data_IF_748441697765
#
_entry.id   IF_748441697765
#
_cell.length_a   1.000
_cell.length_b   1.000
_cell.length_c   1.000
_cell.angle_alpha   90.00
_cell.angle_beta   90.00
_cell.angle_gamma   90.00
#
_symmetry.space_group_name_H-M   'P 1'
#
loop_
_entity.id
_entity.type
_entity.pdbx_description
1 polymer ?
#
# COMPACT_ATOMS: atom_id res chain seq x y z
N UNK A 1 -3.70 19.94 28.85
CA UNK A 1 -3.61 20.17 27.15
C UNK A 1 -5.16 19.51 26.60
N UNK A 2 -6.09 19.98 26.56
CA UNK A 2 -6.78 20.00 26.81
C UNK A 2 -7.38 19.06 24.96
N UNK A 3 -7.75 18.00 24.92
CA UNK A 3 -8.13 17.07 23.85
C UNK A 3 -9.53 17.81 23.51
N UNK A 4 -9.64 19.02 22.18
CA UNK A 4 -11.07 18.42 21.26
C UNK A 4 -11.50 17.29 21.23
N UNK A 5 -12.29 16.66 22.08
CA UNK A 5 -12.78 15.97 21.53
C UNK A 5 -14.71 16.31 20.45
N UNK A 6 -14.74 15.76 19.95
CA UNK A 6 -16.31 15.56 19.27
C UNK A 6 -16.30 16.20 17.65
N UNK A 7 -16.51 15.87 16.78
CA UNK A 7 -17.00 16.13 15.43
C UNK A 7 -16.36 15.18 14.54
N UNK A 8 -16.04 14.20 15.10
CA UNK A 8 -15.99 12.62 13.95
C UNK A 8 -17.18 11.97 14.07
N UNK A 9 -17.51 12.41 12.07
CA UNK A 9 -18.68 11.86 11.76
C UNK A 9 -18.45 10.42 11.36
N UNK A 10 -19.43 9.58 11.15
CA UNK A 10 -19.07 7.91 10.86
C UNK A 10 -19.60 7.92 9.52
N UNK A 11 -19.53 7.25 8.49
CA UNK A 11 -20.24 6.30 7.87
C UNK A 11 -20.08 5.24 7.63
N UNK A 12 -21.07 4.12 6.61
CA UNK A 12 -20.32 2.82 6.75
C UNK A 12 -20.35 2.75 5.14
N UNK A 13 -18.98 1.65 5.24
CA UNK A 13 -18.62 1.09 3.86
C UNK A 13 -18.27 -0.54 4.00
N UNK A 14 -19.51 -0.82 4.11
CA UNK A 14 -19.43 -2.23 3.88
C UNK A 14 -19.65 -3.42 5.14
N UNK A 15 -19.79 -2.58 6.23
CA UNK A 15 -19.22 -3.25 7.70
C UNK A 15 -17.88 -2.72 8.05
N UNK A 16 -17.42 -1.50 7.03
CA UNK A 16 -16.14 -0.73 7.84
C UNK A 16 -16.93 0.54 8.41
N UNK A 17 -16.22 1.16 9.28
CA UNK A 17 -16.02 2.41 9.71
C UNK A 17 -15.11 3.35 9.16
N UNK A 18 -16.06 4.57 8.27
CA UNK A 18 -15.19 5.33 7.89
C UNK A 18 -15.29 6.66 8.70
N UNK A 19 -14.46 7.03 9.55
CA UNK A 19 -14.68 8.51 10.43
C UNK A 19 -14.20 9.77 9.55
N UNK A 20 -14.76 11.20 9.72
CA UNK A 20 -14.04 11.90 8.98
C UNK A 20 -14.65 13.27 9.79
N UNK A 21 -14.06 14.16 9.55
CA UNK A 21 -15.00 15.53 10.14
C UNK A 21 -15.58 16.20 9.15
N UNK A 22 -16.49 17.05 9.79
CA UNK A 22 -17.78 17.43 9.03
C UNK A 22 -17.95 18.21 7.63
N UNK A 23 -16.47 18.83 7.50
CA UNK A 23 -16.00 19.34 6.17
C UNK A 23 -15.76 18.53 4.97
N UNK A 24 -15.35 17.36 5.39
CA UNK A 24 -14.60 16.21 4.75
C UNK A 24 -15.73 15.61 4.06
N UNK A 25 -17.43 15.42 3.87
CA UNK A 25 -18.30 14.56 4.25
C UNK A 25 -18.14 13.62 2.69
N UNK A 26 -18.16 14.57 1.82
CA UNK A 26 -18.18 14.18 0.52
C UNK A 26 -16.93 13.41 -0.17
N UNK A 27 -15.39 13.79 0.67
CA UNK A 27 -14.45 12.53 0.02
C UNK A 27 -14.73 11.61 1.27
N UNK A 28 -15.45 11.42 2.39
CA UNK A 28 -15.49 10.30 3.28
C UNK A 28 -16.66 9.29 2.63
N UNK A 29 -17.68 9.92 1.54
CA UNK A 29 -18.56 9.04 0.77
C UNK A 29 -17.69 8.32 -0.37
N UNK A 30 -16.93 9.07 -1.13
CA UNK A 30 -15.97 8.66 -2.25
C UNK A 30 -14.83 7.30 -1.50
N UNK A 31 -14.35 7.80 -0.51
CA UNK A 31 -13.69 6.74 0.32
C UNK A 31 -14.64 5.49 0.75
N UNK A 32 -15.61 6.06 1.20
CA UNK A 32 -16.39 4.46 1.65
C UNK A 32 -16.83 3.80 0.09
N UNK A 33 -16.58 4.61 -0.68
CA UNK A 33 -17.21 3.75 -2.22
C UNK A 33 -16.62 2.78 -2.14
N UNK A 34 -15.09 3.81 -2.81
CA UNK A 34 -13.56 2.95 -2.72
C UNK A 34 -13.57 1.24 -2.06
N UNK A 35 -13.55 1.69 -0.58
CA UNK A 35 -13.56 0.56 0.03
C UNK A 35 -14.66 -0.38 -0.15
N UNK A 36 -16.11 -0.13 -0.05
CA UNK A 36 -17.09 -1.24 -1.06
C UNK A 36 -16.57 -1.70 -2.17
N UNK A 37 -15.94 -0.92 -3.00
CA UNK A 37 -15.28 -1.50 -4.29
C UNK A 37 -14.39 -2.77 -3.99
N UNK A 38 -13.72 -2.27 -3.88
CA UNK A 38 -12.39 -2.76 -3.39
C UNK A 38 -12.48 -4.35 -2.32
N UNK A 39 -13.40 -4.44 -1.46
CA UNK A 39 -13.64 -4.94 -0.48
C UNK A 39 -13.61 -6.45 -1.59
N UNK A 40 -14.26 -6.89 -2.36
CA UNK A 40 -14.83 -7.95 -3.42
C UNK A 40 -13.29 -8.42 -3.86
N UNK A 41 -13.02 -7.31 -4.49
CA UNK A 41 -11.30 -7.44 -5.39
C UNK A 41 -10.11 -7.98 -4.26
N UNK A 42 -10.36 -7.74 -3.17
CA UNK A 42 -9.48 -7.78 -1.87
C UNK A 42 -9.63 -10.08 -2.33
N UNK A 43 -10.26 -9.93 -1.74
CA UNK A 43 -11.11 -11.57 -1.79
C UNK A 43 -10.96 -12.54 -2.56
N UNK A 44 -11.05 -11.79 -4.24
CA UNK A 44 -11.43 -12.49 -5.28
C UNK A 44 -9.91 -12.59 -5.98
N UNK A 45 -9.47 -11.57 -6.26
CA UNK A 45 -8.01 -11.29 -6.76
C UNK A 45 -6.76 -12.53 -5.53
N UNK A 46 -6.97 -11.43 -4.56
CA UNK A 46 -6.18 -11.79 -3.51
C UNK A 46 -6.10 -12.67 -2.50
N UNK A 47 -7.37 -13.41 -2.50
CA UNK A 47 -7.84 -14.32 -1.03
C UNK A 47 -7.85 -13.40 0.22
N UNK A 48 -7.80 -12.36 0.59
CA UNK A 48 -7.50 -11.57 1.23
C UNK A 48 -8.94 -10.93 2.33
N UNK A 49 -8.95 -11.18 3.37
CA UNK A 49 -10.23 -10.32 4.02
C UNK A 49 -9.58 -9.45 5.18
N UNK A 50 -10.25 -8.24 4.96
CA UNK A 50 -10.08 -7.72 6.04
C UNK A 50 -10.48 -8.09 7.66
N UNK A 51 -9.52 -7.80 8.85
CA UNK A 51 -9.88 -8.01 9.84
C UNK A 51 -10.77 -7.08 9.99
N UNK A 52 -12.19 -7.65 10.71
CA UNK A 52 -13.66 -7.03 11.43
C UNK A 52 -12.83 -5.85 12.19
N UNK A 53 -11.96 -5.51 12.90
CA UNK A 53 -11.95 -3.98 13.63
C UNK A 53 -11.40 -2.57 12.53
N UNK A 54 -11.48 -3.34 11.51
CA UNK A 54 -10.62 -2.33 10.50
C UNK A 54 -11.30 -1.19 10.30
N UNK A 55 -10.31 -0.17 10.60
CA UNK A 55 -11.35 1.56 10.38
C UNK A 55 -10.25 2.03 9.34
N UNK A 56 -11.15 3.12 9.03
CA UNK A 56 -10.70 4.09 7.69
C UNK A 56 -10.88 5.77 8.43
N UNK A 57 -9.98 6.63 8.29
CA UNK A 57 -10.41 7.64 8.73
C UNK A 57 -9.91 8.85 7.27
N UNK A 58 -10.58 9.58 6.99
CA UNK A 58 -10.49 10.79 6.31
C UNK A 58 -8.98 11.93 6.94
N UNK A 59 -8.09 11.46 6.52
CA UNK A 59 -6.96 11.77 7.47
C UNK A 59 -6.35 13.56 6.86
N UNK A 60 -7.08 14.51 7.73
CA UNK A 60 -6.77 15.82 7.29
C UNK A 60 -5.46 16.02 8.51
N UNK A 61 -4.91 15.81 9.73
CA UNK A 61 -3.96 16.07 10.44
C UNK A 61 -3.52 14.52 10.64
N UNK A 62 -1.87 14.14 10.36
CA UNK A 62 -1.65 12.34 10.59
C UNK A 62 -1.39 12.61 12.57
N UNK A 63 -1.05 13.18 12.87
CA UNK A 63 -1.32 13.35 14.55
C UNK A 63 -2.14 12.91 15.17
N UNK A 64 -3.33 13.53 14.73
CA UNK A 64 -5.09 12.78 14.86
C UNK A 64 -5.15 12.09 14.85
N UNK A 65 -5.04 11.29 13.32
CA UNK A 65 -4.77 10.32 13.09
C UNK A 65 -4.03 9.11 13.80
N UNK A 66 -3.10 9.54 14.21
CA UNK A 66 -2.19 8.35 15.05
C UNK A 66 -2.66 7.93 16.41
N UNK A 67 -3.34 9.46 17.22
CA UNK A 67 -3.56 9.25 18.63
C UNK A 67 -4.27 8.89 18.37
N UNK A 68 -5.83 9.10 17.59
CA UNK A 68 -6.80 9.10 17.87
C UNK A 68 -7.36 7.51 17.26
N UNK A 69 -6.67 6.98 16.71
CA UNK A 69 -6.43 5.72 16.11
C UNK A 69 -6.09 4.80 16.72
N UNK A 70 -5.06 5.23 17.56
CA UNK A 70 -4.24 4.14 18.73
C UNK A 70 -4.88 3.30 19.70
N UNK A 71 -4.58 2.38 19.89
CA UNK A 71 -4.68 1.60 21.34
C UNK A 71 -4.43 2.28 22.43
N UNK A 72 -4.99 2.42 23.41
CA UNK A 72 -4.33 3.26 24.61
C UNK A 72 -3.27 3.56 25.11
N UNK A 73 -2.83 1.88 24.94
CA UNK A 73 -1.30 1.60 25.83
C UNK A 73 -0.10 2.06 24.35
N UNK A 74 -1.07 2.03 23.16
CA UNK A 74 0.23 2.44 21.96
C UNK A 74 -0.09 4.63 21.85
N UNK A 75 -1.10 4.83 22.52
CA UNK A 75 -1.41 6.26 22.69
C UNK A 75 -0.13 6.86 23.31
N UNK A 76 0.71 6.03 24.79
CA UNK A 76 1.44 6.06 25.85
C UNK A 76 2.46 6.02 25.12
N UNK A 77 3.34 5.22 24.37
CA UNK A 77 4.15 4.78 23.69
C UNK A 77 4.59 5.37 22.72
N UNK A 78 3.55 6.16 21.75
CA UNK A 78 3.73 7.36 21.16
C UNK A 78 3.91 8.49 21.40
N UNK A 79 3.26 8.85 22.49
CA UNK A 79 3.72 10.21 23.21
C UNK A 79 4.78 10.01 23.76
N UNK A 80 5.56 9.45 24.68
CA UNK A 80 6.54 9.52 25.10
C UNK A 80 7.45 9.39 24.44
N UNK A 81 7.38 8.71 22.69
CA UNK A 81 8.98 8.80 21.97
C UNK A 81 8.42 9.90 21.26
N UNK A 82 7.40 10.82 20.82
CA UNK A 82 7.10 11.83 20.26
C UNK A 82 7.96 12.44 19.02
N UNK A 83 9.19 13.21 20.21
CA UNK A 83 10.27 13.76 19.78
C UNK A 83 10.92 13.58 18.97
N UNK A 84 11.02 12.24 18.88
CA UNK A 84 12.06 11.17 17.97
C UNK A 84 11.30 10.82 16.45
N UNK A 85 10.28 10.26 16.77
CA UNK A 85 9.45 10.02 15.36
C UNK A 85 8.75 10.91 14.66
N UNK A 86 8.16 11.81 15.29
CA UNK A 86 7.55 13.33 14.73
C UNK A 86 8.14 14.12 13.95
N UNK A 87 9.28 14.20 13.72
CA UNK A 87 10.39 14.77 12.62
C UNK A 87 9.89 13.83 11.36
N UNK A 88 10.15 12.73 11.66
CA UNK A 88 10.20 11.81 10.32
C UNK A 88 8.91 11.67 9.99
N UNK A 89 7.84 11.70 10.83
CA UNK A 89 6.52 11.59 10.26
C UNK A 89 6.05 12.87 9.60
N UNK A 90 6.19 14.19 9.81
CA UNK A 90 6.20 15.28 9.12
C UNK A 90 6.89 15.06 7.78
N UNK A 91 7.78 14.86 8.05
CA UNK A 91 8.79 14.84 6.37
C UNK A 91 8.13 13.70 5.46
N UNK A 92 7.30 12.53 6.14
CA UNK A 92 6.62 11.83 5.04
C UNK A 92 5.87 12.29 4.93
N UNK A 93 4.50 13.07 5.64
CA UNK A 93 3.58 13.57 5.34
C UNK A 93 3.18 14.58 3.82
N UNK A 94 4.52 14.89 3.96
CA UNK A 94 4.09 15.84 2.67
C UNK A 94 4.01 14.87 1.18
N UNK A 95 4.52 13.89 1.26
CA UNK A 95 4.34 12.89 0.31
C UNK A 95 3.11 12.21 0.38
N UNK A 96 2.86 11.52 1.10
CA UNK A 96 1.73 10.52 1.42
C UNK A 96 0.84 11.12 0.81
N UNK A 97 -0.24 9.98 0.09
CA UNK A 97 -1.67 10.29 0.38
C UNK A 97 -2.21 9.85 0.90
N UNK A 98 -1.85 8.48 1.59
CA UNK A 98 -2.48 7.65 2.43
C UNK A 98 -1.82 7.00 3.64
N UNK A 99 -2.09 6.23 4.53
CA UNK A 99 -1.29 5.55 5.68
C UNK A 99 -2.29 4.56 6.27
N UNK A 100 -1.44 3.27 5.41
CA UNK A 100 -1.96 2.12 6.68
C UNK A 100 -0.96 2.03 8.32
N UNK A 101 -1.51 1.87 9.35
CA UNK A 101 -0.98 1.88 10.53
C UNK A 101 -1.75 0.07 10.77
N UNK A 102 -0.82 -0.59 11.05
CA UNK A 102 -0.87 -2.40 11.05
C UNK A 102 -1.26 -2.64 13.08
N UNK A 103 -2.31 -2.08 13.33
CA UNK A 103 -2.38 -2.62 14.68
C UNK A 103 -2.68 -3.68 15.02
N UNK A 104 -2.47 -4.73 15.85
CA UNK A 104 -2.44 -6.30 15.84
C UNK A 104 -3.88 -6.62 16.05
N UNK A 105 -4.73 -7.06 15.17
CA UNK A 105 -5.97 -7.20 14.99
C UNK A 105 -7.16 -6.17 14.13
N UNK A 106 -6.74 -5.04 14.38
CA UNK A 106 -7.35 -3.42 14.06
C UNK A 106 -6.37 -2.83 13.68
N UNK A 107 -6.09 -3.19 12.06
CA UNK A 107 -5.28 -2.29 11.26
C UNK A 107 -6.26 -1.26 10.86
N UNK A 108 -5.60 0.01 10.54
CA UNK A 108 -6.08 0.87 10.18
C UNK A 108 -5.79 1.92 9.34
N UNK A 109 -6.53 2.46 8.51
CA UNK A 109 -6.38 3.60 7.10
C UNK A 109 -6.75 4.63 7.20
N UNK A 110 -5.88 5.56 6.86
CA UNK A 110 -6.04 7.31 6.29
C UNK A 110 -5.79 7.31 5.07
N UNK A 111 -6.57 8.45 4.84
CA UNK A 111 -6.26 8.28 3.13
C UNK A 111 -6.79 10.32 3.15
N UNK A 112 -6.05 11.08 2.91
CA UNK A 112 -5.81 12.92 2.72
C UNK A 112 -7.36 13.24 1.82
N UNK A 113 -8.19 13.86 2.40
CA UNK A 113 -9.21 14.26 1.30
C UNK A 113 -8.10 15.16 0.12
N UNK A 114 -9.33 15.56 -0.94
CA UNK A 114 -8.98 15.93 -2.02
C UNK A 114 -8.03 17.17 -2.26
N UNK A 115 -8.82 18.11 -1.35
CA UNK A 115 -7.67 19.04 -1.45
C UNK A 115 -6.43 19.51 -0.35
N UNK A 116 -6.18 18.22 -0.13
CA UNK A 116 -4.43 17.91 0.83
C UNK A 116 -3.97 17.04 -0.05
N UNK A 117 -4.85 15.89 -1.09
CA UNK A 117 -3.79 15.33 -1.78
C UNK A 117 -3.01 16.42 -3.11
N UNK A 118 -3.85 16.95 -3.40
CA UNK A 118 -3.57 18.38 -4.28
C UNK A 118 -2.70 18.72 -3.91
N UNK A 119 -2.77 19.16 -2.71
CA UNK A 119 -1.39 19.85 -2.06
C UNK A 119 0.01 19.19 -1.92
N UNK A 120 -0.23 18.14 -2.14
CA UNK A 120 0.76 17.24 -1.56
C UNK A 120 1.64 17.26 -2.42
N UNK A 121 3.65 17.18 -2.54
CA UNK A 121 4.10 17.09 -3.24
C UNK A 121 4.13 15.82 -4.01
N UNK A 122 4.17 15.96 -5.50
CA UNK A 122 3.92 14.78 -6.46
C UNK A 122 5.14 14.54 -7.11
N UNK A 123 6.32 14.86 -6.94
CA UNK A 123 7.63 14.48 -7.08
C UNK A 123 7.70 13.09 -7.29
N UNK A 124 7.92 11.97 -6.57
CA UNK A 124 8.01 10.58 -6.36
C UNK A 124 6.94 10.05 -7.03
N UNK A 125 5.95 10.46 -7.20
CA UNK A 125 4.67 9.69 -7.61
C UNK A 125 4.68 10.21 -8.99
N UNK A 126 5.17 11.30 -9.57
CA UNK A 126 5.62 11.45 -11.07
C UNK A 126 6.22 10.55 -11.91
N UNK A 127 6.87 10.45 -10.91
CA UNK A 127 8.09 9.08 -11.84
C UNK A 127 7.75 8.10 -11.62
N UNK A 128 6.34 7.31 -11.21
CA UNK A 128 6.00 6.07 -10.66
C UNK A 128 4.95 5.77 -11.64
N UNK A 129 3.66 6.72 -11.36
CA UNK A 129 1.99 6.64 -11.79
C UNK A 129 2.17 7.72 -13.32
N UNK A 130 1.09 7.37 -14.28
CA UNK A 130 0.57 7.83 -15.05
C UNK A 130 -0.22 9.64 -13.83
N UNK A 131 -0.31 10.44 -14.69
CA UNK A 131 -0.92 11.56 -13.76
C UNK A 131 -2.71 10.94 -14.12
N UNK A 132 -3.10 11.58 -13.24
CA UNK A 132 -4.42 11.50 -12.84
C UNK A 132 -4.78 12.69 -12.44
N UNK A 133 -5.29 13.64 -12.82
CA UNK A 133 -6.08 15.40 -12.87
C UNK A 133 -7.24 15.04 -12.20
N UNK A 134 -7.72 13.95 -12.13
CA UNK A 134 -9.04 14.21 -11.33
C UNK A 134 -8.85 13.78 -10.02
N UNK A 135 -8.92 14.87 -9.11
CA UNK A 135 -8.71 14.40 -7.49
C UNK A 135 -9.50 13.14 -6.77
N UNK A 136 -10.71 13.05 -7.40
CA UNK A 136 -11.25 12.16 -6.65
C UNK A 136 -11.62 10.36 -7.13
N UNK A 137 -10.87 10.25 -8.77
CA UNK A 137 -10.29 9.46 -8.59
C UNK A 137 -9.03 9.14 -8.00
N UNK A 138 -8.28 10.31 -7.52
CA UNK A 138 -6.58 9.39 -7.12
C UNK A 138 -7.03 9.01 -5.72
N UNK A 139 -8.09 9.68 -5.08
CA UNK A 139 -8.46 9.55 -3.23
C UNK A 139 -8.83 7.74 -3.96
N UNK A 140 -10.11 7.33 -4.64
CA UNK A 140 -10.47 6.04 -4.97
C UNK A 140 -9.16 4.75 -4.97
N UNK A 141 -8.25 5.40 -5.79
CA UNK A 141 -6.76 4.85 -5.94
C UNK A 141 -6.03 4.70 -4.61
N UNK A 142 -6.01 5.75 -3.86
CA UNK A 142 -5.32 5.52 -2.12
C UNK A 142 -6.21 5.10 -1.18
N UNK A 143 -7.32 4.99 -1.49
CA UNK A 143 -7.83 4.42 -0.35
C UNK A 143 -7.72 2.91 -1.08
N UNK A 144 -8.26 2.39 -1.98
CA UNK A 144 -7.87 0.95 -2.66
C UNK A 144 -6.70 0.30 -2.16
N UNK A 145 -5.40 1.14 -2.41
CA UNK A 145 -4.18 0.95 -1.74
C UNK A 145 -3.62 0.98 -0.27
N UNK A 146 -4.53 1.23 -0.09
CA UNK A 146 -4.17 1.43 1.57
C UNK A 146 -4.80 0.16 2.19
N UNK A 147 -6.17 0.08 1.89
CA UNK A 147 -6.67 -1.07 1.86
C UNK A 147 -6.32 -2.41 2.00
N UNK A 148 -5.68 -2.28 0.73
CA UNK A 148 -4.58 -3.58 0.59
C UNK A 148 -3.81 -3.79 1.25
N UNK A 149 -3.37 -2.84 1.97
CA UNK A 149 -1.78 -2.91 2.94
C UNK A 149 -2.57 -3.54 4.09
N UNK A 150 -4.09 -2.30 4.41
CA UNK A 150 -4.42 -3.41 6.04
C UNK A 150 -5.15 -4.66 5.66
N UNK A 151 -5.58 -4.97 4.58
CA UNK A 151 -5.77 -6.64 4.49
C UNK A 151 -4.83 -7.49 4.70
N UNK A 152 -3.43 -7.51 3.88
CA UNK A 152 -2.48 -8.05 3.81
C UNK A 152 -1.28 -7.84 5.49
N UNK A 153 -1.82 -7.09 5.94
CA UNK A 153 -0.89 -6.45 7.63
C UNK A 153 -0.57 -7.48 8.05
N UNK A 154 -1.24 -8.53 8.46
CA UNK A 154 -1.10 -10.01 8.99
C UNK A 154 0.12 -10.45 8.61
N UNK A 155 0.59 -10.97 7.37
CA UNK A 155 0.77 -11.38 6.64
C UNK A 155 2.56 -11.14 7.12
N UNK A 156 2.69 -9.73 7.23
CA UNK A 156 4.31 -9.34 7.12
C UNK A 156 4.98 -9.51 5.83
N UNK A 157 4.29 -9.24 4.69
CA UNK A 157 4.82 -9.69 3.31
C UNK A 157 6.62 -8.87 3.42
N UNK A 158 7.39 -9.22 1.69
CA UNK A 158 8.28 -8.61 2.05
C UNK A 158 8.27 -7.03 1.15
N UNK A 159 8.71 -5.94 1.28
CA UNK A 159 8.16 -4.59 1.10
C UNK A 159 7.96 -4.75 -0.48
N UNK A 160 8.30 -4.98 -1.46
CA UNK A 160 8.12 -5.00 -2.82
C UNK A 160 6.59 -5.77 -3.31
N UNK A 161 6.39 -6.76 -2.18
CA UNK A 161 5.55 -7.53 -2.63
C UNK A 161 3.77 -6.88 -2.10
N UNK A 162 4.44 -6.03 -0.45
CA UNK A 162 3.29 -5.69 0.00
C UNK A 162 2.92 -4.14 -0.93
N UNK A 163 3.60 -3.68 -1.11
CA UNK A 163 3.63 -2.58 -2.51
C UNK A 163 3.02 -3.09 -3.65
N UNK A 164 3.58 -3.67 -3.98
CA UNK A 164 3.01 -4.35 -5.15
C UNK A 164 1.16 -4.99 -5.44
N UNK A 165 1.42 -5.53 -4.28
CA UNK A 165 -0.17 -5.77 -4.24
C UNK A 165 -0.98 -4.50 -4.18
N UNK A 166 -1.16 -3.41 -3.04
CA UNK A 166 -1.44 -2.44 -2.88
C UNK A 166 -1.60 -1.35 -4.46
N UNK A 167 -0.36 -1.39 -4.74
CA UNK A 167 -0.70 -0.41 -6.44
C UNK A 167 -1.63 -1.28 -7.41
N UNK A 168 -1.39 -2.79 -7.34
CA UNK A 168 -2.39 -3.88 -8.25
C UNK A 168 -3.66 -3.27 -8.04
N UNK A 169 -4.19 -3.23 -7.03
CA UNK A 169 -5.47 -3.29 -6.02
C UNK A 169 -5.83 -2.24 -6.58
N UNK A 170 -5.13 -1.08 -6.41
CA UNK A 170 -5.41 0.35 -6.68
C UNK A 170 -6.18 0.46 -8.63
N UNK A 171 -4.96 -0.28 -9.09
CA UNK A 171 -5.07 -0.70 -10.36
C UNK A 171 -6.54 -1.22 -10.65
N UNK A 172 -7.03 -2.21 -10.15
CA UNK A 172 -8.02 -3.14 -10.70
C UNK A 172 -9.58 -2.45 -10.13
N UNK A 173 -9.52 -1.67 -8.90
CA UNK A 173 -10.34 -1.10 -8.19
C UNK A 173 -10.90 0.41 -9.20
N UNK A 174 -9.43 0.97 -10.12
CA UNK A 174 -10.26 1.91 -11.12
C UNK A 174 -10.42 1.06 -12.74
N UNK A 175 -9.56 0.29 -12.98
CA UNK A 175 -10.22 -0.72 -14.16
C UNK A 175 -9.04 -0.29 -15.00
N UNK A 176 -7.74 0.04 -14.83
CA UNK A 176 -6.84 0.57 -15.62
C UNK A 176 -5.39 0.63 -15.09
N UNK A 177 -4.58 0.68 -15.44
CA UNK A 177 -2.99 0.33 -15.20
C UNK A 177 -2.72 2.12 -14.76
N UNK A 178 -2.36 2.24 -13.50
CA UNK A 178 -1.53 3.47 -13.07
C UNK A 178 0.08 3.82 -12.93
N UNK A 179 0.43 2.89 -12.81
CA UNK A 179 1.94 2.94 -13.72
C UNK A 179 2.47 2.86 -14.60
N UNK A 180 3.52 4.12 -14.90
CA UNK A 180 4.23 4.22 -15.97
C UNK A 180 4.89 2.74 -16.80
N UNK A 181 4.47 2.90 -17.97
CA UNK A 181 5.15 1.41 -18.65
C UNK A 181 6.84 2.00 -18.81
N UNK A 182 7.45 2.75 -19.05
CA UNK A 182 8.39 3.34 -18.88
C UNK A 182 9.15 3.06 -17.16
N UNK A 183 8.64 2.77 -16.58
CA UNK A 183 9.12 2.24 -15.11
C UNK A 183 9.71 0.92 -15.36
N UNK A 184 9.10 -0.11 -16.31
CA UNK A 184 9.48 -1.38 -17.03
C UNK A 184 10.85 -1.62 -16.87
N UNK A 185 11.52 -0.89 -17.67
CA UNK A 185 13.14 -0.32 -18.04
C UNK A 185 13.71 -0.24 -16.67
N UNK A 186 13.52 -0.69 -15.28
CA UNK A 186 14.39 -0.42 -14.35
C UNK A 186 14.91 -1.71 -14.32
N UNK A 187 13.77 -2.89 -14.68
CA UNK A 187 14.40 -4.26 -14.72
C UNK A 187 15.17 -4.63 -15.69
N UNK A 188 15.60 -4.39 -16.29
CA UNK A 188 16.68 -4.46 -17.51
C UNK A 188 18.17 -4.80 -16.81
N UNK A 189 18.53 -3.74 -15.77
CA UNK A 189 19.31 -3.66 -15.03
C UNK A 189 19.26 -3.82 -13.47
N UNK A 190 18.59 -4.68 -12.96
CA UNK A 190 18.13 -4.82 -11.59
C UNK A 190 19.38 -4.29 -10.22
N UNK A 191 19.01 -3.75 -9.43
CA UNK A 191 19.77 -3.90 -8.36
C UNK A 191 20.10 -5.09 -7.21
N UNK A 192 21.34 -5.54 -7.51
CA UNK A 192 21.91 -6.65 -7.12
C UNK A 192 22.60 -6.42 -5.50
N UNK A 193 22.60 -7.14 -4.98
CA UNK A 193 23.53 -7.58 -3.41
C UNK A 193 22.76 -7.02 -2.79
N UNK A 194 23.09 -7.09 -0.92
CA UNK A 194 22.54 -6.95 0.43
C UNK A 194 21.81 -6.23 0.17
N UNK A 195 22.26 -4.82 -0.02
CA UNK A 195 21.50 -3.73 0.17
C UNK A 195 20.48 -3.81 -0.94
N UNK A 196 20.17 -4.12 -1.94
CA UNK A 196 19.19 -4.39 -2.80
C UNK A 196 18.06 -5.53 -2.23
N UNK A 197 18.37 -6.29 -1.73
CA UNK A 197 17.91 -7.06 -0.56
C UNK A 197 17.14 -6.66 0.61
N UNK A 198 17.76 -5.86 1.06
CA UNK A 198 17.46 -5.27 2.44
C UNK A 198 16.04 -3.98 1.79
N UNK A 199 16.49 -3.39 1.11
CA UNK A 199 15.68 -2.39 0.17
C UNK A 199 14.37 -3.34 -0.11
N UNK A 200 14.10 -4.25 -0.62
CA UNK A 200 13.28 -5.17 -1.62
C UNK A 200 12.46 -5.89 -0.80
N UNK A 201 12.93 -5.98 0.82
CA UNK A 201 12.34 -6.92 1.84
C UNK A 201 11.60 -5.95 3.03
N UNK A 202 12.23 -5.07 3.31
CA UNK A 202 11.92 -4.09 4.25
C UNK A 202 11.77 -2.87 4.24
N UNK A 203 11.17 -2.35 5.53
CA UNK A 203 10.58 -0.95 5.50
C UNK A 203 11.34 0.14 6.01
N UNK A 204 12.87 -0.39 6.37
CA UNK A 204 13.71 0.30 6.90
C UNK A 204 14.62 1.09 6.49
N UNK A 205 14.71 0.63 5.28
CA UNK A 205 16.21 1.14 4.31
C UNK A 205 15.34 1.72 3.12
N UNK A 206 15.92 2.93 3.18
CA UNK A 206 15.65 4.35 2.09
C UNK A 206 16.81 5.26 2.94
N UNK A 207 17.58 5.62 1.45
CA UNK A 207 18.26 6.57 1.32
C UNK A 207 17.63 7.57 0.25
N UNK A 208 16.85 7.71 -0.47
CA UNK A 208 16.26 8.64 -1.24
C UNK A 208 15.27 8.25 -1.76
N UNK A 209 14.66 9.32 -2.58
CA UNK A 209 13.76 9.30 -3.33
C UNK A 209 13.67 8.07 -4.75
N UNK A 210 15.17 7.79 -5.39
CA UNK A 210 15.48 6.73 -5.79
C UNK A 210 15.35 5.34 -5.41
N UNK A 211 15.06 5.19 -4.54
CA UNK A 211 14.78 3.71 -3.66
C UNK A 211 13.86 3.36 -3.57
N UNK A 212 12.64 4.83 -3.54
CA UNK A 212 11.15 4.82 -3.45
C UNK A 212 10.72 4.17 -4.52
N UNK A 213 10.78 4.88 -5.64
CA UNK A 213 10.70 4.50 -6.82
C UNK A 213 11.38 3.13 -7.34
N UNK A 214 12.57 2.82 -7.09
CA UNK A 214 13.02 1.26 -7.92
C UNK A 214 11.96 0.41 -6.85
N UNK A 215 11.87 0.32 -5.78
CA UNK A 215 10.85 -0.37 -5.03
C UNK A 215 9.53 -0.72 -5.19
N UNK A 216 8.86 0.78 -5.81
CA UNK A 216 7.19 1.10 -6.05
C UNK A 216 7.48 -0.11 -7.15
N UNK A 217 7.68 0.87 -8.48
CA UNK A 217 8.22 0.28 -9.58
C UNK A 217 8.45 -1.22 -10.11
N UNK A 218 9.39 -1.56 -9.37
CA UNK A 218 9.69 -3.11 -9.69
C UNK A 218 8.98 -3.69 -8.82
N UNK A 219 8.26 -3.76 -7.81
CA UNK A 219 7.29 -4.45 -6.83
C UNK A 219 6.06 -4.62 -7.69
N UNK A 220 5.74 -3.51 -8.26
CA UNK A 220 4.50 -3.54 -9.04
C UNK A 220 4.34 -4.04 -10.16
N UNK A 221 5.53 -4.00 -11.01
CA UNK A 221 5.84 -5.31 -12.02
C UNK A 221 6.04 -6.91 -11.40
N UNK A 222 6.34 -6.89 -10.78
CA UNK A 222 6.59 -8.29 -10.28
C UNK A 222 5.15 -9.23 -9.75
N UNK A 223 4.11 -7.84 -8.97
CA UNK A 223 3.47 -8.64 -8.97
C UNK A 223 2.02 -8.45 -9.77
N UNK A 224 2.46 -7.83 -11.07
CA UNK A 224 1.42 -7.60 -12.10
C UNK A 224 1.87 -9.22 -12.94
N UNK A 225 2.88 -9.64 -12.94
CA UNK A 225 3.56 -10.61 -13.59
C UNK A 225 3.31 -11.89 -13.15
N UNK A 226 3.41 -11.70 -11.51
CA UNK A 226 2.70 -12.93 -10.79
C UNK A 226 1.10 -13.75 -10.66
N UNK A 227 0.21 -12.26 -10.98
CA UNK A 227 -0.96 -12.16 -11.40
C UNK A 227 -1.34 -13.02 -12.60
N UNK A 228 -0.79 -12.32 -13.93
CA UNK A 228 -1.21 -12.56 -15.03
C UNK A 228 -0.76 -14.23 -15.35
N UNK A 229 0.46 -14.47 -14.57
CA UNK A 229 1.05 -15.88 -15.19
C UNK A 229 0.52 -17.29 -14.25
N UNK A 230 0.01 -16.62 -12.95
CA UNK A 230 -0.43 -17.71 -12.44
C UNK A 230 -0.80 -17.14 -10.81
N UNK A 231 -2.01 -16.25 -10.81
CA UNK A 231 -2.80 -15.87 -9.99
C UNK A 231 -3.44 -16.88 -9.06
N UNK A 232 -3.79 -18.31 -9.36
CA UNK A 232 -4.22 -19.08 -8.14
C UNK A 232 -2.90 -19.46 -7.03
N UNK A 233 -1.52 -19.64 -7.81
CA UNK A 233 -0.26 -19.84 -7.02
C UNK A 233 0.10 -18.66 -5.79
N UNK A 234 -0.67 -17.45 -6.62
CA UNK A 234 -0.22 -16.01 -5.57
C UNK A 234 -1.12 -16.11 -5.02
N UNK A 235 -2.53 -16.04 -5.22
CA UNK A 235 -3.63 -16.40 -3.82
C UNK A 235 -2.93 -17.10 -2.91
N UNK A 236 -2.48 -18.63 -3.43
CA UNK A 236 -2.04 -19.45 -2.24
C UNK A 236 -1.18 -19.21 -1.72
N UNK A 237 -0.09 -18.32 -1.76
CA UNK A 237 0.84 -17.85 -1.32
C UNK A 237 0.79 -16.51 0.10
N UNK A 238 -0.53 -15.96 -0.31
CA UNK A 238 -1.01 -14.63 0.36
C UNK A 238 -2.18 -15.45 1.59
N UNK A 239 -2.49 -16.64 1.56
CA UNK A 239 -3.06 -17.05 2.86
C UNK A 239 -2.99 -16.73 3.79
N UNK A 240 -1.42 -17.13 4.24
CA UNK A 240 -0.97 -16.93 4.86
C UNK A 240 0.62 -16.37 5.53
N UNK A 241 0.88 -16.20 6.89
CA UNK A 241 2.10 -15.57 6.88
C UNK A 241 3.16 -16.73 6.42
N UNK A 242 3.93 -16.31 5.55
CA UNK A 242 4.95 -17.83 5.49
C UNK A 242 6.10 -17.07 5.74
N UNK A 243 7.39 -18.16 5.93
CA UNK A 243 8.99 -17.88 6.28
C UNK A 243 9.03 -16.94 4.85
N UNK A 244 10.17 -15.94 4.53
CA UNK A 244 10.55 -15.64 3.45
C UNK A 244 11.52 -16.96 2.40
N UNK A 245 11.84 -17.46 3.00
CA UNK A 245 12.75 -18.87 1.86
C UNK A 245 11.29 -19.48 1.82
N UNK A 246 10.51 -20.07 2.09
CA UNK A 246 9.01 -20.94 1.88
C UNK A 246 8.30 -19.60 0.78
N UNK A 247 8.17 -18.65 1.26
CA UNK A 247 7.37 -17.76 0.12
C UNK A 247 7.81 -17.63 -1.17
N UNK A 248 9.34 -17.24 -1.06
CA UNK A 248 10.13 -17.15 -2.49
C UNK A 248 10.40 -18.53 -3.12
N UNK A 249 10.40 -19.82 -2.42
CA UNK A 249 9.94 -20.91 -2.88
C UNK A 249 8.90 -21.10 -4.03
N UNK A 250 7.64 -20.92 -3.41
CA UNK A 250 6.09 -20.77 -3.76
C UNK A 250 6.49 -20.19 -4.98
N UNK A 251 6.50 -18.65 -5.18
CA UNK A 251 6.50 -17.55 -5.74
C UNK A 251 7.66 -18.36 -7.14
N UNK A 252 8.47 -19.15 -7.14
CA UNK A 252 9.44 -19.72 -7.78
C UNK A 252 8.43 -20.38 -8.67
N UNK A 253 7.91 -22.05 -7.60
CA UNK A 253 6.67 -22.86 -8.44
C UNK A 253 6.20 -22.08 -9.52
N UNK A 254 5.58 -20.97 -8.73
CA UNK A 254 4.02 -20.43 -9.74
C UNK A 254 4.45 -19.92 -11.13
N UNK A 255 5.74 -19.63 -11.20
CA UNK A 255 6.40 -19.36 -12.61
C UNK A 255 7.21 -20.14 -13.37
N UNK A 256 7.32 -21.34 -12.96
CA UNK A 256 8.53 -22.36 -13.29
C UNK A 256 9.84 -22.50 -13.16
N UNK A 257 10.10 -21.74 -12.01
CA UNK A 257 11.32 -21.70 -11.77
C UNK A 257 11.86 -22.54 -10.43
N UNK A 258 12.87 -22.92 -10.24
CA UNK A 258 13.73 -24.11 -8.94
C UNK A 258 14.11 -23.10 -8.02
N UNK A 259 13.77 -23.70 -6.85
CA UNK A 259 14.07 -22.78 -5.47
C UNK A 259 15.40 -22.04 -5.28
N UNK A 260 15.23 -20.99 -5.09
CA UNK A 260 16.86 -19.95 -5.39
C UNK A 260 16.95 -19.10 -6.75
N UNK A 261 16.39 -19.51 -7.51
CA UNK A 261 16.39 -19.08 -8.75
C UNK A 261 15.62 -17.72 -8.83
N UNK A 262 14.24 -17.29 -7.96
CA UNK A 262 13.18 -16.09 -7.95
C UNK A 262 14.34 -14.93 -8.51
N UNK A 263 14.92 -14.81 -7.69
CA UNK A 263 15.97 -13.53 -7.58
C UNK A 263 16.58 -13.11 -9.11
N UNK A 264 17.45 -14.22 -9.48
CA UNK A 264 18.62 -14.45 -10.19
C UNK A 264 17.42 -14.17 -12.09
N UNK A 265 15.98 -14.61 -11.80
CA UNK A 265 15.77 -14.53 -13.17
C UNK A 265 14.62 -13.63 -13.31
N UNK A 266 13.46 -13.57 -12.49
CA UNK A 266 12.13 -12.76 -12.10
C UNK A 266 12.41 -11.46 -13.18
N UNK A 267 13.67 -10.71 -12.78
CA UNK A 267 13.17 -9.40 -13.76
C UNK A 267 13.08 -9.79 -15.09
N UNK A 268 14.19 -10.29 -15.41
CA UNK A 268 13.98 -10.38 -16.93
C UNK A 268 12.58 -11.41 -17.79
N UNK A 269 12.30 -12.40 -16.73
CA UNK A 269 11.12 -13.09 -17.48
C UNK A 269 9.94 -11.67 -17.03
N UNK A 270 9.70 -11.16 -16.26
CA UNK A 270 8.64 -9.85 -15.95
C UNK A 270 8.97 -8.85 -17.52
N UNK A 271 10.11 -7.98 -17.61
CA UNK A 271 10.64 -7.60 -18.82
C UNK A 271 10.57 -8.31 -20.08
N UNK A 272 10.39 -9.21 -20.09
CA UNK A 272 10.27 -10.06 -21.27
C UNK A 272 9.10 -10.06 -21.85
N UNK A 273 8.53 -10.59 -20.77
CA UNK A 273 6.57 -10.82 -20.36
C UNK A 273 5.87 -9.39 -21.36
N UNK A 274 6.34 -7.96 -20.61
CA UNK A 274 5.94 -6.38 -20.81
C UNK A 274 6.58 -5.73 -21.91
N UNK A 275 7.40 -6.54 -22.39
CA UNK A 275 8.44 -5.21 -23.81
C UNK A 275 7.87 -6.02 -24.82
N UNK A 276 7.61 -7.52 -24.97
CA UNK A 276 7.03 -7.62 -26.46
C UNK A 276 5.34 -7.59 -26.64
N UNK A 277 4.99 -6.42 -25.91
CA UNK A 277 3.08 -6.42 -25.61
C UNK A 277 3.23 -5.22 -25.87
#
# INVERSE_FOLDING_TARGET
MNMPGEDWKQTDAGGLSVYFHAEDALDAQVIAQACRDSLPLLQEEWGLALARGCRVYVMTDWREFIFNSAPPLRRLIYALGYPLWARRMRAMWTYVGGWTVPYPGRPVVGVKPARLVAASDRTIGQSIFVEQPDSQLKIRSLAAHELAHAAAAHLRLPAWLNEGLAMRTADLALGRDTVRTDTLQLLKKPRRGPRAWLLMNTNLYFRGTDDIIYRYARGYWLTRYLQAVNSPALKAALRRRLPRRILYARLAEAVGLTAGMFWKRIDRLVYDHFSGS
#
